data_IF_125407849165
#
_entry.id   IF_125407849165
#
_cell.length_a   1.000
_cell.length_b   1.000
_cell.length_c   1.000
_cell.angle_alpha   90.00
_cell.angle_beta   90.00
_cell.angle_gamma   90.00
#
_symmetry.space_group_name_H-M   'P 1'
#
loop_
_entity.id
_entity.type
_entity.pdbx_description
1 polymer ?
#
# COMPACT_ATOMS: atom_id res chain seq x y z
N UNK A 1 28.75 15.76 -0.36
CA UNK A 1 28.11 16.49 0.06
C UNK A 1 26.50 16.18 1.08
N UNK A 2 26.69 15.63 2.26
CA UNK A 2 25.98 15.02 3.10
C UNK A 2 24.20 15.22 3.15
N UNK A 3 23.32 14.56 3.47
CA UNK A 3 22.03 14.43 3.69
C UNK A 3 22.07 14.36 5.18
N UNK A 4 21.73 14.76 5.96
CA UNK A 4 21.42 14.86 7.21
C UNK A 4 20.24 14.35 7.96
N UNK A 5 20.66 12.74 8.32
CA UNK A 5 19.72 12.31 9.42
C UNK A 5 19.23 13.31 10.38
N UNK A 6 17.97 13.55 10.82
CA UNK A 6 17.48 14.20 11.55
C UNK A 6 16.71 13.32 12.22
N UNK A 7 16.73 12.90 13.66
CA UNK A 7 16.11 12.18 14.95
C UNK A 7 15.38 13.34 15.49
N UNK A 8 13.76 13.85 15.31
CA UNK A 8 13.69 14.26 16.44
C UNK A 8 12.88 14.19 16.94
N UNK A 9 12.68 13.96 17.91
CA UNK A 9 11.47 13.93 19.36
C UNK A 9 10.41 14.86 19.20
N UNK A 10 9.50 14.15 19.08
CA UNK A 10 7.94 15.45 19.20
C UNK A 10 7.44 15.13 20.81
N UNK A 11 7.22 16.10 21.76
CA UNK A 11 6.62 16.17 22.92
C UNK A 11 5.54 17.05 22.57
N UNK A 12 3.88 15.95 22.99
CA UNK A 12 2.79 16.99 21.94
C UNK A 12 2.29 17.54 23.23
N UNK A 13 2.53 18.76 23.22
CA UNK A 13 1.53 20.04 23.65
C UNK A 13 -0.06 19.63 24.17
N UNK A 14 -0.97 18.97 25.27
CA UNK A 14 -1.87 18.96 24.87
C UNK A 14 -2.68 20.47 25.80
N UNK A 15 -3.49 21.40 24.80
CA UNK A 15 -4.54 22.22 25.04
C UNK A 15 -5.53 22.46 24.51
N UNK A 16 -6.81 21.51 25.15
CA UNK A 16 -7.90 22.08 25.32
C UNK A 16 -8.66 22.52 23.48
N UNK A 17 -9.44 22.02 23.23
CA UNK A 17 -10.85 22.74 22.48
C UNK A 17 -11.69 21.54 22.55
N UNK A 18 -12.78 21.52 23.59
CA UNK A 18 -14.57 21.07 23.28
C UNK A 18 -14.88 21.75 22.44
N UNK A 19 -15.88 20.62 21.81
CA UNK A 19 -17.03 20.77 20.79
C UNK A 19 -16.13 21.31 19.60
N UNK A 20 -16.23 20.23 18.41
CA UNK A 20 -16.32 20.27 16.73
C UNK A 20 -16.23 19.22 16.40
N UNK A 21 -17.25 18.90 15.06
CA UNK A 21 -16.75 18.18 13.91
C UNK A 21 -17.10 16.60 13.91
N UNK A 22 -18.25 16.19 13.75
CA UNK A 22 -18.68 14.71 12.47
C UNK A 22 -17.57 15.09 11.63
N UNK A 23 -16.55 14.70 11.31
CA UNK A 23 -15.33 14.72 10.53
C UNK A 23 -14.99 12.68 10.77
N UNK A 24 -15.75 12.13 9.82
CA UNK A 24 -15.08 10.73 9.80
C UNK A 24 -14.28 10.79 8.13
N UNK A 25 -13.25 11.75 8.12
CA UNK A 25 -12.02 11.94 7.76
C UNK A 25 -10.94 10.96 8.18
N UNK A 26 -10.44 9.86 7.61
CA UNK A 26 -9.22 9.15 8.21
C UNK A 26 -8.27 8.71 6.71
N UNK A 27 -7.70 7.48 7.16
CA UNK A 27 -6.32 7.04 5.56
C UNK A 27 -7.36 6.14 5.39
N UNK A 28 -7.58 6.03 4.10
CA UNK A 28 -8.25 5.25 2.76
C UNK A 28 -7.39 4.37 2.72
N UNK A 29 -7.18 3.32 2.59
CA UNK A 29 -6.67 2.36 1.35
C UNK A 29 -6.71 1.31 0.24
N UNK A 30 -5.75 1.73 -0.87
CA UNK A 30 -6.38 1.29 -2.13
C UNK A 30 -5.02 0.28 -2.24
N UNK A 31 -5.80 -0.93 -2.32
CA UNK A 31 -5.05 -2.03 -2.88
C UNK A 31 -5.12 -2.53 -4.60
N UNK A 32 -4.23 -1.98 -5.45
CA UNK A 32 -3.69 -2.55 -6.76
C UNK A 32 -3.62 -3.85 -7.44
N UNK A 33 -4.48 -3.90 -7.48
CA UNK A 33 -4.60 -5.58 -7.79
C UNK A 33 -5.09 -6.02 -9.51
N UNK A 34 -4.89 -5.29 -9.97
CA UNK A 34 -5.51 -5.32 -11.36
C UNK A 34 -4.29 -4.95 -12.52
N UNK A 35 -3.16 -5.31 -12.15
CA UNK A 35 -2.30 -5.63 -13.13
C UNK A 35 -2.00 -6.45 -13.97
N UNK A 36 -1.73 -6.93 -15.19
CA UNK A 36 -1.75 -7.97 -16.16
C UNK A 36 -1.03 -9.28 -15.80
N UNK A 37 0.32 -9.09 -14.73
CA UNK A 37 1.20 -9.70 -14.44
C UNK A 37 1.56 -11.30 -15.27
N UNK A 38 1.96 -10.16 -17.25
CA UNK A 38 2.67 -10.86 -17.98
C UNK A 38 3.56 -11.56 -17.79
N UNK A 39 4.46 -11.04 -16.81
CA UNK A 39 6.05 -11.81 -16.66
C UNK A 39 5.71 -13.22 -15.55
N UNK A 40 4.37 -13.25 -15.49
CA UNK A 40 4.54 -14.53 -14.45
C UNK A 40 3.63 -15.76 -15.18
N UNK A 41 3.00 -15.07 -16.50
CA UNK A 41 2.23 -16.24 -17.29
C UNK A 41 0.57 -15.98 -17.24
N UNK A 42 -0.28 -14.74 -16.59
CA UNK A 42 -1.09 -14.68 -15.88
C UNK A 42 -1.24 -15.35 -14.57
N UNK A 43 -2.23 -15.11 -13.48
CA UNK A 43 -3.27 -15.72 -12.52
C UNK A 43 -1.84 -15.77 -11.78
N UNK A 44 -1.16 -14.53 -11.06
CA UNK A 44 -0.15 -14.16 -10.22
C UNK A 44 -0.84 -14.24 -8.95
N UNK A 45 -1.67 -13.35 -8.42
CA UNK A 45 -2.22 -12.87 -7.53
C UNK A 45 -3.45 -13.95 -6.96
N UNK A 46 -3.01 -15.10 -7.67
CA UNK A 46 -4.36 -16.12 -7.18
C UNK A 46 -3.42 -17.25 -6.78
N UNK A 47 -2.32 -17.41 -7.89
CA UNK A 47 -1.63 -18.08 -7.24
C UNK A 47 -1.28 -18.34 -5.87
N UNK A 48 -1.33 -20.12 -5.68
CA UNK A 48 -0.63 -20.71 -3.86
C UNK A 48 0.75 -20.88 -3.67
N UNK A 49 0.89 -19.83 -2.47
CA UNK A 49 1.98 -19.38 -1.92
C UNK A 49 1.84 -19.77 -0.43
N UNK A 50 2.64 -20.77 -0.10
CA UNK A 50 2.65 -21.23 1.17
C UNK A 50 0.84 -21.95 1.54
N UNK A 51 0.09 -22.24 0.96
CA UNK A 51 -0.93 -22.81 1.25
C UNK A 51 -2.19 -21.41 1.02
N UNK A 52 -2.01 -20.50 0.20
CA UNK A 52 -2.49 -19.53 0.47
C UNK A 52 -2.35 -18.38 -0.65
N UNK A 53 -3.49 -17.96 -1.95
CA UNK A 53 -3.19 -17.15 -2.64
C UNK A 53 -2.38 -15.82 -2.59
N UNK A 54 -1.54 -15.62 -3.70
CA UNK A 54 -0.54 -14.13 -2.76
C UNK A 54 -1.55 -13.37 -2.69
N UNK A 55 -2.22 -12.57 -3.65
CA UNK A 55 -2.89 -11.50 -2.75
C UNK A 55 -3.66 -11.66 -1.43
N UNK A 56 -4.23 -12.95 -1.13
CA UNK A 56 -4.36 -13.40 0.13
C UNK A 56 -3.61 -12.61 1.46
N UNK A 57 -2.38 -13.43 1.66
CA UNK A 57 -1.35 -12.26 2.48
C UNK A 57 -1.04 -10.76 2.71
N UNK A 58 -1.50 -10.11 1.50
CA UNK A 58 -1.34 -8.22 1.78
C UNK A 58 -3.02 -8.19 2.50
N UNK A 59 -3.94 -9.39 2.03
CA UNK A 59 -5.38 -8.73 3.07
C UNK A 59 -5.45 -9.70 4.32
N UNK A 60 -4.93 -10.14 4.29
CA UNK A 60 -3.90 -10.70 6.07
C UNK A 60 -3.71 -10.21 6.58
N UNK A 61 -2.69 -9.20 6.19
CA UNK A 61 -2.07 -7.91 6.32
C UNK A 61 -2.77 -7.08 6.82
N UNK A 62 -3.97 -6.15 5.83
CA UNK A 62 -4.80 -5.32 6.27
C UNK A 62 -5.27 -5.49 7.36
N UNK A 63 -6.01 -6.69 7.57
CA UNK A 63 -7.03 -7.22 8.62
C UNK A 63 -6.35 -7.45 9.86
N UNK A 64 -4.76 -8.02 10.05
CA UNK A 64 -3.90 -7.68 11.21
C UNK A 64 -3.82 -6.63 11.45
N UNK A 65 -3.39 -5.39 10.88
CA UNK A 65 -3.24 -4.41 10.68
C UNK A 65 -4.18 -3.42 11.88
N UNK A 66 -5.69 -4.23 11.86
CA UNK A 66 -7.02 -3.76 12.07
C UNK A 66 -7.35 -2.74 11.47
N UNK A 67 -7.17 -2.85 9.93
CA UNK A 67 -7.85 -1.97 9.47
C UNK A 67 -9.21 -1.93 9.25
N UNK A 68 -10.59 -1.50 9.23
CA UNK A 68 -12.00 -1.59 9.09
C UNK A 68 -11.94 -1.53 7.88
N UNK A 69 -12.78 -3.06 6.60
CA UNK A 69 -12.70 -3.44 5.62
C UNK A 69 -13.31 -2.50 4.68
N UNK A 70 -14.62 -1.66 5.39
CA UNK A 70 -14.67 -0.65 4.63
C UNK A 70 -14.36 0.78 4.55
N UNK A 71 -12.47 0.59 4.78
CA UNK A 71 -11.50 1.79 4.84
C UNK A 71 -10.91 1.30 3.18
N UNK A 72 -11.05 -0.41 3.00
CA UNK A 72 -10.48 -1.03 1.87
C UNK A 72 -10.85 -0.88 0.70
N UNK A 73 -10.07 -0.45 -0.43
CA UNK A 73 -10.52 -0.75 -1.96
C UNK A 73 -9.31 -1.53 -2.34
N UNK A 74 -10.13 -2.61 -3.20
CA UNK A 74 -9.39 -3.36 -4.27
C UNK A 74 -10.11 -2.90 -5.53
N UNK A 75 -8.98 -3.07 -6.42
CA UNK A 75 -8.88 -2.51 -7.78
C UNK A 75 -8.62 -3.79 -8.66
N UNK A 76 -9.31 -4.11 -9.35
CA UNK A 76 -9.38 -5.75 -9.85
C UNK A 76 -9.68 -5.64 -11.08
N UNK A 77 -8.85 -6.48 -11.81
CA UNK A 77 -9.09 -7.08 -13.44
C UNK A 77 -9.97 -8.46 -13.43
N UNK A 78 -9.26 -9.39 -12.59
CA UNK A 78 -9.30 -10.77 -12.34
C UNK A 78 -10.49 -10.93 -11.43
N UNK A 79 -11.88 -11.50 -11.56
CA UNK A 79 -12.58 -12.06 -11.06
C UNK A 79 -12.61 -12.52 -9.68
N UNK A 80 -11.43 -13.76 -9.82
CA UNK A 80 -11.17 -14.39 -8.56
C UNK A 80 -10.75 -13.60 -7.61
N UNK A 81 -10.31 -12.01 -8.13
CA UNK A 81 -8.90 -11.06 -6.84
C UNK A 81 -10.67 -10.40 -5.93
N UNK A 82 -11.97 -10.62 -7.39
CA UNK A 82 -13.02 -9.72 -6.51
C UNK A 82 -13.68 -10.44 -5.71
N UNK A 83 -13.69 -11.93 -5.63
CA UNK A 83 -14.65 -13.30 -4.62
C UNK A 83 -13.72 -13.27 -3.41
N UNK A 84 -12.19 -12.81 -3.86
CA UNK A 84 -11.35 -12.89 -2.56
C UNK A 84 -11.54 -11.39 -1.56
N UNK A 85 -11.93 -10.98 -2.46
CA UNK A 85 -11.30 -9.09 -2.14
C UNK A 85 -12.65 -9.39 -0.96
N UNK A 86 -13.75 -9.61 -1.52
CA UNK A 86 -15.26 -9.64 -0.91
C UNK A 86 -15.70 -10.66 -0.15
N UNK A 87 -14.69 -11.66 0.34
CA UNK A 87 -14.23 -12.91 1.45
C UNK A 87 -13.96 -11.79 2.43
N UNK A 88 -12.86 -10.83 2.60
CA UNK A 88 -12.18 -10.15 3.51
C UNK A 88 -12.94 -8.58 4.11
N UNK A 89 -14.30 -8.63 3.36
CA UNK A 89 -15.21 -7.90 3.28
C UNK A 89 -14.84 -6.15 2.99
N UNK A 90 -13.71 -6.40 2.05
CA UNK A 90 -13.43 -5.02 1.47
C UNK A 90 -14.15 -4.98 0.44
N UNK A 91 -14.17 -3.42 0.23
CA UNK A 91 -15.23 -2.73 -1.33
C UNK A 91 -13.87 -3.03 -2.42
N UNK A 92 -14.70 -3.48 -3.58
CA UNK A 92 -14.15 -3.80 -4.53
C UNK A 92 -14.12 -2.82 -6.04
N UNK A 93 -13.81 -2.68 -6.95
CA UNK A 93 -13.21 -1.26 -8.00
C UNK A 93 -12.57 -2.31 -9.23
N UNK A 94 -13.55 -2.51 -10.31
CA UNK A 94 -13.23 -3.26 -11.45
C UNK A 94 -12.75 -2.38 -12.56
N UNK A 95 -11.44 -2.85 -12.93
CA UNK A 95 -10.78 -1.71 -13.73
C UNK A 95 -11.06 -2.80 -14.80
N UNK A 96 -11.61 -2.28 -15.95
CA UNK A 96 -11.68 -2.61 -17.64
C UNK A 96 -10.56 -2.25 -18.56
N UNK A 97 -9.33 -1.42 -18.19
CA UNK A 97 -8.14 -1.20 -19.09
C UNK A 97 -7.04 -1.14 -18.14
N UNK A 98 -6.73 -2.34 -17.69
CA UNK A 98 -5.62 -2.55 -17.14
C UNK A 98 -4.09 -2.76 -17.91
N UNK A 99 -4.50 -2.49 -19.34
CA UNK A 99 -3.45 -2.21 -20.14
C UNK A 99 -2.82 -0.99 -20.01
N UNK A 100 -3.55 0.03 -20.03
CA UNK A 100 -2.88 1.65 -19.51
C UNK A 100 -1.95 1.72 -18.07
N UNK A 101 -2.22 0.67 -17.78
CA UNK A 101 -0.97 0.60 -16.32
C UNK A 101 -1.33 1.21 -15.12
N UNK A 102 -0.49 1.26 -14.26
CA UNK A 102 -0.53 1.77 -13.33
C UNK A 102 -1.56 2.90 -12.97
N UNK A 103 -1.11 3.76 -13.38
CA UNK A 103 -2.39 4.83 -13.74
C UNK A 103 -4.10 4.79 -13.45
N UNK A 104 -4.53 3.83 -14.38
CA UNK A 104 -5.49 3.61 -14.25
C UNK A 104 -5.96 2.95 -13.14
N UNK A 105 -5.54 2.38 -12.21
CA UNK A 105 -5.82 1.63 -10.98
C UNK A 105 -5.83 2.83 -9.80
N UNK A 106 -4.53 3.35 -9.52
CA UNK A 106 -4.46 4.70 -8.85
C UNK A 106 -5.53 5.60 -8.95
N UNK A 107 -6.15 6.11 -10.28
CA UNK A 107 -7.82 6.43 -10.97
C UNK A 107 -8.47 6.11 -9.87
N UNK A 108 -9.17 4.85 -11.03
CA UNK A 108 -10.49 4.18 -9.95
C UNK A 108 -10.45 4.04 -8.43
N UNK A 109 -9.59 3.39 -7.92
CA UNK A 109 -9.14 3.36 -6.69
C UNK A 109 -9.61 4.33 -5.87
N UNK A 110 -8.64 6.08 -6.14
CA UNK A 110 -9.24 7.25 -5.62
C UNK A 110 -10.90 7.42 -6.11
N UNK A 111 -11.35 7.22 -7.33
CA UNK A 111 -12.71 7.11 -7.47
C UNK A 111 -13.85 6.52 -6.91
N UNK A 112 -13.68 5.32 -6.68
CA UNK A 112 -13.98 4.14 -5.80
C UNK A 112 -14.02 4.16 -4.27
N UNK A 113 -12.81 5.10 -3.49
CA UNK A 113 -12.85 5.28 -2.43
C UNK A 113 -13.96 6.67 -1.85
N UNK A 114 -14.13 6.98 -0.27
CA UNK A 114 -15.01 7.71 0.01
C UNK A 114 -13.35 8.85 -0.04
N UNK A 115 -14.11 10.43 0.07
CA UNK A 115 -13.37 11.19 0.73
C UNK A 115 -12.31 10.75 1.91
N UNK A 116 -11.24 11.55 2.21
CA UNK A 116 -10.36 11.10 2.85
C UNK A 116 -9.38 12.29 3.44
N UNK A 117 -8.42 12.17 4.40
CA UNK A 117 -7.35 12.87 5.12
C UNK A 117 -6.22 12.87 3.90
N UNK A 118 -5.90 11.47 3.95
CA UNK A 118 -4.79 10.54 3.30
C UNK A 118 -5.06 9.16 2.07
N UNK A 119 -4.68 9.34 1.55
CA UNK A 119 -5.04 7.70 0.61
C UNK A 119 -3.39 6.32 0.47
N UNK A 120 -3.53 5.65 1.49
CA UNK A 120 -2.70 5.07 1.27
C UNK A 120 -2.81 3.71 0.10
N UNK A 121 -1.41 3.84 -0.66
CA UNK A 121 -1.35 2.31 -1.85
C UNK A 121 -0.37 1.41 -2.03
N UNK A 122 -1.15 -0.08 -1.81
CA UNK A 122 -0.84 -0.85 -1.56
C UNK A 122 -0.75 -1.97 -2.75
N UNK A 123 0.60 -2.45 -2.98
CA UNK A 123 0.20 -3.15 -3.98
C UNK A 123 -0.10 -5.02 -3.59
N UNK A 124 -0.65 -5.84 -4.25
CA UNK A 124 -1.10 -7.08 -4.08
C UNK A 124 -0.09 -8.44 -3.86
N UNK A 125 0.86 -8.11 -4.43
CA UNK A 125 1.72 -8.82 -4.79
C UNK A 125 3.24 -8.82 -3.73
N UNK A 126 2.97 -8.42 -2.80
CA UNK A 126 4.31 -7.86 -1.93
C UNK A 126 3.92 -8.94 -0.19
N UNK A 127 4.06 -10.19 -0.52
CA UNK A 127 3.10 -11.24 0.35
C UNK A 127 4.05 -10.98 1.99
N UNK A 128 5.53 -10.51 2.40
CA UNK A 128 5.95 -10.59 3.33
C UNK A 128 5.33 -8.97 4.19
N UNK A 129 4.35 -8.31 3.39
CA UNK A 129 4.47 -7.04 3.87
C UNK A 129 3.42 -7.28 5.37
N UNK A 130 4.32 -7.14 6.55
CA UNK A 130 3.34 -7.43 7.78
C UNK A 130 2.32 -5.91 7.93
N UNK A 131 1.39 -7.11 9.27
CA UNK A 131 0.11 -5.66 9.45
C UNK A 131 1.25 -4.38 10.31
N UNK A 132 1.88 -5.18 10.84
CA UNK A 132 2.24 -3.86 12.10
C UNK A 132 2.98 -2.82 10.89
N UNK A 133 3.85 -3.25 10.23
CA UNK A 133 3.98 -2.02 8.96
C UNK A 133 2.88 -1.45 8.81
N UNK A 134 1.53 -1.77 8.21
CA UNK A 134 0.62 -1.04 7.71
C UNK A 134 0.01 -0.08 8.83
N UNK A 135 -0.20 -0.66 10.37
CA UNK A 135 -0.88 -0.17 11.10
C UNK A 135 0.56 1.00 11.70
N UNK A 136 1.79 0.54 11.97
CA UNK A 136 2.78 1.69 12.51
C UNK A 136 2.47 2.85 11.29
N UNK A 137 2.72 2.68 10.21
CA UNK A 137 2.37 3.65 9.10
C UNK A 137 1.39 4.80 9.13
N UNK A 138 0.43 3.71 9.44
CA UNK A 138 -1.21 4.49 9.29
C UNK A 138 -1.08 5.36 10.79
N UNK A 139 -0.30 5.18 11.96
CA UNK A 139 -0.37 5.72 13.35
C UNK A 139 0.55 7.01 12.65
N UNK A 140 1.88 6.89 12.44
CA UNK A 140 2.32 7.95 12.24
C UNK A 140 2.47 9.23 11.28
N UNK A 141 1.53 8.68 10.17
CA UNK A 141 1.58 9.54 8.98
C UNK A 141 0.57 10.68 9.41
N UNK A 142 1.52 11.71 9.38
CA UNK A 142 0.97 13.34 9.42
C UNK A 142 -0.22 14.14 8.49
N UNK A 143 -1.26 13.65 8.76
CA UNK A 143 -2.05 13.57 7.84
C UNK A 143 -2.49 15.81 7.84
N UNK A 144 -3.18 15.84 6.77
CA UNK A 144 -3.03 17.69 6.56
C UNK A 144 -1.76 18.20 6.41
N UNK A 145 -0.55 17.66 6.77
CA UNK A 145 0.35 18.33 6.43
C UNK A 145 1.04 18.44 5.03
N UNK A 146 0.77 18.05 4.05
CA UNK A 146 1.13 17.96 2.97
C UNK A 146 1.90 16.82 2.60
N UNK A 147 2.14 15.50 2.92
CA UNK A 147 3.46 14.61 3.39
C UNK A 147 3.13 13.91 2.14
N UNK A 148 4.41 12.77 2.25
CA UNK A 148 4.37 11.55 1.23
C UNK A 148 5.05 10.95 2.01
N UNK A 149 4.36 9.68 2.71
CA UNK A 149 5.13 8.64 3.47
C UNK A 149 5.38 7.46 2.73
N UNK A 150 6.82 6.84 2.49
CA UNK A 150 7.32 5.78 2.00
C UNK A 150 7.70 4.64 2.76
N UNK A 151 7.63 3.48 3.00
CA UNK A 151 7.88 2.69 3.39
C UNK A 151 9.14 2.48 2.78
N UNK A 152 10.33 2.14 3.60
CA UNK A 152 12.04 2.62 3.45
C UNK A 152 12.76 1.53 4.38
N UNK A 153 13.73 0.99 3.53
CA UNK A 153 14.92 0.26 4.99
C UNK A 153 16.03 0.11 3.85
N UNK A 154 16.85 0.99 4.78
CA UNK A 154 18.08 1.49 4.60
C UNK A 154 18.77 2.23 3.75
N UNK A 155 17.36 3.06 2.96
CA UNK A 155 17.48 3.88 1.92
C UNK A 155 17.18 3.23 0.44
N UNK A 156 16.34 1.85 0.73
CA UNK A 156 15.79 1.37 -0.42
C UNK A 156 14.29 1.64 -0.09
N UNK A 157 13.19 2.55 -0.83
CA UNK A 157 12.32 2.55 -0.66
C UNK A 157 11.28 1.75 -1.67
N UNK A 158 9.89 1.43 -0.98
CA UNK A 158 8.51 0.64 -1.82
C UNK A 158 7.59 1.54 -1.12
N UNK A 159 6.94 0.34 -1.68
CA UNK A 159 5.22 0.58 -0.67
C UNK A 159 5.49 -0.28 0.24
N UNK A 160 4.43 -0.21 1.68
CA UNK A 160 3.13 1.01 0.78
C UNK A 160 3.67 2.51 0.99
N UNK A 161 2.60 3.21 0.41
CA UNK A 161 3.01 4.62 -0.16
C UNK A 161 1.22 5.26 0.60
N UNK A 162 1.70 6.18 1.64
CA UNK A 162 0.66 7.25 1.94
C UNK A 162 0.59 8.03 1.13
N UNK A 163 0.00 8.71 0.71
CA UNK A 163 -0.38 10.51 0.51
C UNK A 163 -1.47 11.21 0.74
N UNK A 164 -0.91 12.76 1.65
CA UNK A 164 -1.63 13.55 1.46
C UNK A 164 -2.87 14.10 0.58
N UNK A 165 -4.16 13.92 0.92
CA UNK A 165 -5.48 14.55 0.44
C UNK A 165 -4.63 15.62 -0.82
N UNK A 166 -3.82 16.32 -0.62
CA UNK A 166 -3.52 17.58 -1.18
C UNK A 166 -2.64 16.87 -2.30
N UNK A 167 -2.72 15.85 -2.48
CA UNK A 167 -2.01 14.83 -3.84
C UNK A 167 -3.17 14.46 -4.88
N UNK A 168 -4.09 14.36 -4.22
CA UNK A 168 -5.14 13.45 -5.04
C UNK A 168 -5.69 13.97 -6.69
N UNK A 169 -5.61 15.14 -6.58
CA UNK A 169 -6.22 16.23 -7.77
C UNK A 169 -4.62 15.65 -8.84
N UNK A 170 -3.38 15.37 -8.46
CA UNK A 170 -2.20 14.96 -9.46
C UNK A 170 -2.14 13.62 -9.56
N UNK A 171 -2.51 12.77 -8.43
CA UNK A 171 -2.78 11.52 -8.91
C UNK A 171 -3.81 11.21 -9.46
N UNK A 172 -5.13 11.56 -9.70
CA UNK A 172 -5.74 11.26 -10.96
C UNK A 172 -5.28 12.02 -12.23
N UNK A 173 -4.82 12.68 -12.27
CA UNK A 173 -4.24 13.56 -13.51
C UNK A 173 -2.94 12.42 -14.49
N UNK A 174 -2.52 11.63 -13.41
CA UNK A 174 -1.60 10.48 -14.00
C UNK A 174 -2.10 9.60 -15.35
N UNK A 175 -0.97 9.00 -16.15
CA UNK A 175 -1.48 8.81 -17.19
C UNK A 175 -0.42 7.50 -17.58
N UNK A 176 -1.06 6.37 -18.49
CA UNK A 176 -0.20 5.12 -18.52
C UNK A 176 0.42 4.94 -17.82
N UNK A 177 1.82 4.00 -17.71
CA UNK A 177 2.33 3.16 -17.03
C UNK A 177 2.93 3.79 -15.65
N UNK A 178 2.12 4.78 -15.48
CA UNK A 178 3.52 5.79 -14.43
C UNK A 178 2.36 5.98 -13.23
N UNK A 179 3.43 5.28 -11.82
CA UNK A 179 2.37 5.58 -10.58
C UNK A 179 3.08 6.65 -9.94
N UNK A 180 2.92 6.48 -8.60
CA UNK A 180 2.87 7.85 -7.22
C UNK A 180 4.10 8.02 -7.52
N UNK A 181 5.26 7.27 -8.03
CA UNK A 181 6.65 8.10 -8.43
C UNK A 181 6.84 9.00 -9.12
N UNK A 182 6.17 9.19 -9.81
CA UNK A 182 6.23 10.56 -10.39
C UNK A 182 5.75 11.73 -9.52
N UNK A 183 5.17 11.79 -8.62
CA UNK A 183 4.37 12.46 -8.26
C UNK A 183 5.66 12.81 -6.51
N UNK A 184 6.18 11.63 -6.35
CA UNK A 184 7.24 11.59 -5.34
C UNK A 184 8.81 12.33 -5.38
N UNK A 185 8.44 12.38 -6.67
CA UNK A 185 9.51 12.80 -7.41
C UNK A 185 9.41 14.44 -7.66
N UNK A 186 8.22 15.10 -7.85
CA UNK A 186 7.91 16.26 -8.04
C UNK A 186 7.86 17.03 -6.78
N UNK A 187 7.83 16.34 -5.60
CA UNK A 187 7.60 16.89 -4.08
C UNK A 187 8.91 16.17 -3.57
N UNK A 188 9.95 16.51 -3.48
CA UNK A 188 11.25 15.36 -2.84
C UNK A 188 11.14 16.17 -1.05
N UNK A 189 10.20 17.54 -1.10
CA UNK A 189 11.00 17.80 0.44
C UNK A 189 9.21 17.59 1.30
N UNK A 190 8.53 17.13 -0.13
CA UNK A 190 7.01 16.63 0.98
C UNK A 190 7.54 15.00 1.45
N UNK A 191 8.83 14.14 1.47
CA UNK A 191 8.71 13.17 1.16
C UNK A 191 9.09 12.22 2.98
N UNK A 192 8.86 11.97 3.59
CA UNK A 192 8.99 11.24 4.83
C UNK A 192 9.54 9.58 4.83
N UNK A 193 10.06 9.14 5.00
CA UNK A 193 10.45 7.75 5.13
C UNK A 193 10.12 6.89 6.37
N UNK A 194 8.96 5.79 6.30
CA UNK A 194 8.77 5.33 7.53
C UNK A 194 9.89 3.87 7.30
N UNK A 195 10.99 3.92 8.29
CA UNK A 195 11.85 2.57 8.26
C UNK A 195 11.39 1.47 9.16
N UNK A 196 10.99 0.76 7.76
CA UNK A 196 10.65 -0.54 8.15
C UNK A 196 11.67 -1.82 8.74
N UNK A 197 11.39 -3.06 9.40
CA UNK A 197 12.41 -3.72 10.31
C UNK A 197 13.21 -4.65 9.28
N UNK A 198 12.58 -5.06 8.38
CA UNK A 198 12.97 -6.25 7.40
C UNK A 198 12.70 -5.80 5.98
N UNK A 199 13.82 -5.78 5.09
CA UNK A 199 13.87 -5.33 3.42
C UNK A 199 12.62 -6.45 2.81
N UNK A 200 12.48 -7.73 3.35
CA UNK A 200 12.09 -8.58 2.25
C UNK A 200 10.18 -7.99 2.33
N UNK A 201 9.76 -6.93 3.54
CA UNK A 201 8.40 -6.56 2.90
C UNK A 201 8.61 -5.91 2.17
N UNK A 202 9.37 -5.23 1.21
CA UNK A 202 9.78 -4.16 0.55
C UNK A 202 9.18 -5.77 -0.96
N UNK A 203 9.76 -6.45 -1.25
CA UNK A 203 10.10 -7.29 -1.98
C UNK A 203 8.67 -7.44 -2.93
N UNK A 204 8.59 -7.03 -4.33
CA UNK A 204 7.69 -7.58 -5.04
C UNK A 204 7.35 -8.98 -6.15
N UNK A 205 6.53 -10.02 -5.87
CA UNK A 205 6.49 -11.02 -6.49
C UNK A 205 6.36 -11.00 -8.25
N UNK A 206 7.64 -10.52 -8.65
CA UNK A 206 7.18 -10.49 -10.06
C UNK A 206 6.94 -12.27 -11.23
N UNK A 207 7.78 -12.84 -10.85
CA UNK A 207 7.78 -14.36 -11.87
C UNK A 207 7.60 -15.26 -10.62
N UNK A 208 7.65 -16.63 -11.31
CA UNK A 208 7.08 -17.81 -10.46
C UNK A 208 8.05 -17.81 -9.48
N UNK A 209 9.56 -18.02 -10.29
CA UNK A 209 10.99 -18.17 -9.40
C UNK A 209 11.09 -17.32 -8.12
N UNK A 210 10.31 -16.22 -8.17
CA UNK A 210 10.33 -15.16 -6.88
C UNK A 210 9.76 -16.27 -5.70
N UNK A 211 8.98 -16.64 -6.20
CA UNK A 211 8.03 -17.50 -5.02
C UNK A 211 8.76 -18.48 -4.51
N UNK A 212 9.57 -19.31 -5.25
CA UNK A 212 10.33 -20.54 -4.78
C UNK A 212 11.70 -19.85 -4.19
N UNK A 213 12.32 -18.49 -4.24
CA UNK A 213 13.19 -18.27 -3.41
C UNK A 213 12.76 -17.74 -2.68
N UNK A 214 11.27 -17.22 -2.28
CA UNK A 214 10.80 -16.72 -0.98
C UNK A 214 10.26 -17.54 0.06
N UNK A 215 9.91 -18.97 -0.56
CA UNK A 215 9.81 -20.39 -0.18
C UNK A 215 10.72 -20.79 0.85
N UNK A 216 12.25 -20.43 0.24
CA UNK A 216 13.44 -21.04 0.88
C UNK A 216 13.34 -19.89 2.26
N UNK A 217 13.42 -18.62 2.30
CA UNK A 217 13.87 -17.78 3.35
C UNK A 217 12.83 -18.25 4.27
N UNK A 218 11.65 -18.85 4.03
CA UNK A 218 10.53 -18.52 5.23
C UNK A 218 10.81 -20.05 5.72
N UNK A 219 11.34 -20.96 5.03
CA UNK A 219 11.66 -22.37 5.66
C UNK A 219 12.63 -21.95 6.42
N UNK A 220 13.69 -21.56 6.10
CA UNK A 220 15.03 -21.41 6.89
C UNK A 220 14.53 -20.82 8.41
N UNK A 221 13.92 -19.69 8.49
CA UNK A 221 13.40 -19.24 9.69
C UNK A 221 12.76 -19.65 10.36
N UNK A 222 11.84 -20.64 9.82
CA UNK A 222 11.32 -21.74 10.71
C UNK A 222 11.94 -22.63 11.54
N UNK A 223 13.24 -22.76 10.82
CA UNK A 223 13.85 -24.10 11.30
C UNK A 223 15.40 -23.26 12.50
N UNK A 224 15.05 -22.16 12.61
CA UNK A 224 15.51 -21.01 13.52
C UNK A 224 14.95 -20.59 14.50
N UNK A 225 13.69 -20.97 14.62
CA UNK A 225 12.69 -20.62 16.20
C UNK A 225 12.40 -21.65 17.33
#
# INVERSE_FOLDING_TARGET
MGMKRVVEHWEAAANSNEGKDEREYGIKLIVMASGLARRFGSNKLTADFQGRPLAGWVFEALKSAGCPPCSVTVVWHDPDIAVLAEFYGFNTCYNPGPEEGQAASIRLGLAASKEADAYMFLTADQPLLRGQTISGMLKSFPAGQGKIMLAAHRGNTGNPVIFDRKYKASLMQLKGDTGGKLIIRQYPEAVVWYEIANAEELMDIDRAEDLAHLSKILNSDSDRR
#
